data_IF_130448482433
#
_entry.id   IF_130448482433
#
_cell.length_a   1.000
_cell.length_b   1.000
_cell.length_c   1.000
_cell.angle_alpha   90.00
_cell.angle_beta   90.00
_cell.angle_gamma   90.00
#
_symmetry.space_group_name_H-M   'P 1'
#
loop_
_entity.id
_entity.type
_entity.pdbx_description
1 polymer ?
#
# COMPACT_ATOMS: atom_id res chain seq x y z
N UNK A 1 -11.00 8.02 -9.56
CA UNK A 1 -10.63 8.80 -8.21
C UNK A 1 -9.61 9.73 -8.76
N UNK A 2 -9.65 10.86 -8.25
CA UNK A 2 -8.94 11.78 -8.05
C UNK A 2 -7.24 11.78 -6.72
N UNK A 3 -6.27 11.20 -7.20
CA UNK A 3 -5.22 11.36 -5.54
C UNK A 3 -4.45 12.67 -6.35
N UNK A 4 -4.33 13.66 -5.12
CA UNK A 4 -3.54 14.81 -5.39
C UNK A 4 -2.16 14.01 -5.91
N UNK A 5 -1.52 15.01 -5.66
CA UNK A 5 -0.01 14.82 -6.38
C UNK A 5 0.97 14.29 -5.07
N UNK A 6 0.84 15.21 -4.23
CA UNK A 6 1.55 15.23 -2.76
C UNK A 6 0.72 14.13 -1.66
N UNK A 7 -0.22 13.42 -1.84
CA UNK A 7 -0.69 13.01 -1.26
C UNK A 7 0.20 11.28 -1.11
N UNK A 8 0.51 10.65 -0.14
CA UNK A 8 0.87 9.55 0.14
C UNK A 8 -0.27 8.21 0.32
N UNK A 9 0.38 7.31 -0.73
CA UNK A 9 -0.66 6.20 -1.53
C UNK A 9 0.27 4.89 -0.89
N UNK A 10 -0.37 4.38 -0.08
CA UNK A 10 -0.02 2.39 0.51
C UNK A 10 -0.80 1.72 -0.25
N UNK A 11 0.28 0.58 -0.74
CA UNK A 11 0.15 0.02 -2.05
C UNK A 11 0.07 -1.25 -1.10
N UNK A 12 -0.90 -2.06 -1.11
CA UNK A 12 -1.10 -3.39 -0.29
C UNK A 12 -1.39 -4.33 -1.29
N UNK A 13 -1.41 -5.73 -1.16
CA UNK A 13 -1.67 -7.19 -2.02
C UNK A 13 -3.18 -7.48 -1.62
N UNK A 14 -3.74 -7.76 -2.20
CA UNK A 14 -5.25 -8.68 -1.82
C UNK A 14 -4.57 -9.95 -2.57
N UNK A 15 -4.67 -10.52 -1.36
CA UNK A 15 -4.19 -11.93 -1.80
C UNK A 15 -5.50 -13.05 -2.23
N UNK A 16 -6.47 -13.30 -2.13
CA UNK A 16 -7.20 -13.67 -2.45
C UNK A 16 -8.86 -13.29 -2.65
N UNK A 17 -10.00 -13.68 -3.79
CA UNK A 17 -10.87 -13.57 -3.48
C UNK A 17 -11.52 -13.15 -2.72
N UNK A 18 -12.08 -13.59 -1.83
CA UNK A 18 -12.45 -13.83 -0.44
C UNK A 18 -12.07 -12.16 0.06
N UNK A 19 -11.06 -11.70 -0.24
CA UNK A 19 -10.05 -10.83 0.66
C UNK A 19 -10.74 -9.48 -0.06
N UNK A 20 -10.66 -9.91 -1.55
CA UNK A 20 -11.13 -8.60 -2.02
C UNK A 20 -12.56 -8.36 -1.92
N UNK A 21 -13.57 -9.78 -1.62
CA UNK A 21 -14.82 -9.38 -1.36
C UNK A 21 -15.11 -8.89 0.37
N UNK A 22 -14.47 -9.05 0.96
CA UNK A 22 -14.12 -8.55 2.55
C UNK A 22 -13.52 -6.85 2.42
N UNK A 23 -12.99 -6.67 1.72
CA UNK A 23 -12.59 -5.00 1.06
C UNK A 23 -13.31 -4.73 0.82
N UNK A 24 -14.14 -4.63 -0.20
CA UNK A 24 -15.32 -4.11 -0.66
C UNK A 24 -16.16 -4.08 0.10
N UNK A 25 -16.85 -4.77 0.94
CA UNK A 25 -17.86 -5.23 1.23
C UNK A 25 -17.91 -4.35 3.44
N UNK A 26 -16.40 -4.45 3.77
CA UNK A 26 -16.35 -3.92 5.01
C UNK A 26 -15.57 -2.39 5.36
N UNK A 27 -14.81 -2.30 4.00
CA UNK A 27 -14.08 -0.91 3.51
C UNK A 27 -12.85 -0.86 4.66
N UNK A 28 -12.37 -2.07 5.22
CA UNK A 28 -11.12 -2.57 5.84
C UNK A 28 -10.23 -3.21 4.84
N UNK A 29 -9.00 -2.56 5.43
CA UNK A 29 -7.46 -3.24 5.41
C UNK A 29 -6.51 -3.65 6.46
N UNK A 30 -5.96 -4.36 6.25
CA UNK A 30 -5.30 -4.88 7.59
C UNK A 30 -3.79 -5.04 7.18
N UNK A 31 -3.45 -4.19 8.21
CA UNK A 31 -1.44 -4.85 8.25
C UNK A 31 -1.15 -5.26 9.29
N UNK A 32 0.03 -5.79 9.57
CA UNK A 32 0.74 -6.13 10.61
C UNK A 32 1.43 -4.98 11.34
N UNK A 33 1.05 -4.77 12.90
CA UNK A 33 1.82 -3.67 13.35
C UNK A 33 2.98 -3.98 13.31
N UNK A 34 3.84 -4.09 12.75
CA UNK A 34 5.41 -4.05 12.18
C UNK A 34 5.74 -2.83 11.24
N UNK A 35 4.38 -3.16 10.48
CA UNK A 35 4.20 -1.76 9.03
C UNK A 35 3.20 -0.69 9.55
N UNK A 36 2.97 -0.28 10.91
CA UNK A 36 2.18 0.75 11.40
C UNK A 36 2.57 2.06 11.02
N UNK A 37 3.98 2.55 10.77
CA UNK A 37 4.62 3.48 10.59
C UNK A 37 4.15 3.98 8.72
N UNK A 38 4.08 2.64 7.84
CA UNK A 38 3.27 2.92 6.84
C UNK A 38 2.39 3.00 6.36
N UNK A 39 1.15 2.74 7.18
CA UNK A 39 -0.54 2.61 7.51
C UNK A 39 -0.91 4.12 8.18
N UNK A 40 -0.24 5.13 9.06
CA UNK A 40 -0.21 6.22 9.68
C UNK A 40 0.23 7.22 8.64
N UNK A 41 1.70 7.33 8.29
CA UNK A 41 1.66 8.26 7.19
C UNK A 41 0.93 8.32 5.76
N UNK A 42 -0.12 7.34 5.44
CA UNK A 42 -0.59 7.35 4.05
C UNK A 42 -2.19 8.08 4.13
N UNK A 43 -2.52 8.84 2.99
CA UNK A 43 -3.70 9.44 3.18
C UNK A 43 -4.46 8.25 1.93
N UNK A 44 -3.82 7.21 1.50
CA UNK A 44 -5.06 6.75 0.01
C UNK A 44 -4.14 5.16 0.21
N UNK A 45 -5.07 4.29 0.12
CA UNK A 45 -4.59 3.17 -0.62
C UNK A 45 -5.13 2.83 -1.70
N UNK A 46 -4.37 1.66 -2.03
CA UNK A 46 -3.97 1.22 -3.58
C UNK A 46 -4.31 -0.16 -3.41
N UNK A 47 -5.48 -1.23 -4.27
CA UNK A 47 -5.37 -2.52 -3.88
C UNK A 47 -4.14 -3.28 -5.32
N UNK A 48 -3.61 -3.56 -4.80
CA UNK A 48 -3.03 -4.41 -5.61
C UNK A 48 -3.19 -6.09 -5.53
N UNK A 49 -4.21 -6.62 -7.37
CA UNK A 49 -4.78 -7.92 -7.47
C UNK A 49 -3.74 -8.90 -8.24
N UNK A 50 -3.12 -9.65 -7.50
CA UNK A 50 -2.02 -10.79 -7.83
C UNK A 50 -2.62 -11.75 -9.25
N UNK A 51 -2.04 -12.87 -9.63
CA UNK A 51 -2.53 -13.37 -10.75
C UNK A 51 -3.85 -14.09 -10.36
N UNK A 52 -4.52 -14.52 -9.55
CA UNK A 52 -6.21 -15.16 -9.63
C UNK A 52 -7.03 -14.04 -9.46
N UNK A 53 -7.07 -12.75 -10.02
CA UNK A 53 -8.04 -11.90 -10.70
C UNK A 53 -8.53 -12.18 -11.78
N UNK A 54 -9.70 -12.69 -12.01
CA UNK A 54 -10.13 -12.81 -13.69
C UNK A 54 -9.75 -12.04 -15.00
N UNK A 55 -9.90 -10.54 -14.66
CA UNK A 55 -9.42 -9.43 -15.65
C UNK A 55 -8.26 -8.22 -14.87
N UNK A 56 -8.26 -8.28 -13.64
CA UNK A 56 -7.08 -7.09 -13.17
C UNK A 56 -5.93 -8.11 -12.64
N UNK A 57 -5.43 -9.09 -13.09
CA UNK A 57 -4.32 -9.50 -12.82
C UNK A 57 -3.20 -9.13 -13.09
N UNK A 58 -2.27 -8.90 -12.27
CA UNK A 58 -1.37 -8.05 -11.89
C UNK A 58 -1.18 -7.00 -12.26
N UNK A 59 -2.14 -6.33 -11.60
CA UNK A 59 -2.38 -4.66 -11.87
C UNK A 59 -2.94 -4.48 -10.55
N UNK A 60 -2.94 -2.84 -10.14
CA UNK A 60 -3.55 -2.18 -9.21
C UNK A 60 -5.23 -1.76 -9.38
N UNK A 61 -5.82 -2.55 -9.33
CA UNK A 61 -7.23 -2.15 -9.48
C UNK A 61 -8.08 -1.63 -9.00
N UNK A 62 -7.50 -0.89 -7.52
CA UNK A 62 -8.97 -0.35 -7.03
C UNK A 62 -7.88 0.77 -5.71
N UNK A 63 -8.85 1.94 -5.84
CA UNK A 63 -7.80 3.18 -5.02
C UNK A 63 -8.96 3.11 -4.19
N UNK A 64 -8.90 4.10 -2.82
CA UNK A 64 -9.40 4.22 -1.62
C UNK A 64 -8.94 5.51 -0.78
N UNK A 65 -9.92 6.09 -0.44
CA UNK A 65 -9.47 7.36 0.90
C UNK A 65 -9.27 6.38 2.00
N UNK A 66 -8.27 6.75 2.82
CA UNK A 66 -8.04 6.08 4.38
C UNK A 66 -8.48 7.25 4.79
N UNK A 67 -9.63 7.07 5.72
CA UNK A 67 -10.14 7.73 6.59
C UNK A 67 -10.30 8.24 8.20
N UNK A 68 -9.86 6.30 8.39
CA UNK A 68 -9.14 6.55 10.06
C UNK A 68 -8.23 5.39 10.13
N UNK A 69 -8.05 4.99 11.38
CA UNK A 69 -6.86 4.09 11.38
C UNK A 69 -7.80 2.96 13.10
N UNK A 70 -7.46 1.71 12.95
CA UNK A 70 -7.97 0.83 14.17
C UNK A 70 -6.98 0.06 14.80
N UNK A 71 -6.59 -0.07 16.00
CA UNK A 71 -5.63 -1.20 16.71
C UNK A 71 -6.28 -2.23 17.24
N UNK A 72 -5.96 -3.19 16.89
CA UNK A 72 -6.40 -4.64 17.29
C UNK A 72 -5.77 -5.94 17.24
N UNK A 73 -6.26 -7.11 17.94
CA UNK A 73 -5.95 -8.41 17.30
C UNK A 73 -6.10 -8.81 15.98
N UNK A 74 -5.72 -9.34 15.33
CA UNK A 74 -6.09 -9.99 13.91
C UNK A 74 -7.36 -10.67 14.18
N UNK A 75 -7.87 -11.66 14.72
CA UNK A 75 -9.10 -12.36 15.18
C UNK A 75 -9.85 -11.43 15.39
N UNK A 76 -9.79 -10.18 15.86
CA UNK A 76 -11.22 -9.23 15.68
C UNK A 76 -11.40 -8.34 14.60
N UNK A 77 -10.19 -8.30 13.78
CA UNK A 77 -10.16 -7.82 12.45
C UNK A 77 -10.61 -8.55 11.42
N UNK A 78 -10.00 -9.80 11.08
CA UNK A 78 -10.68 -10.96 10.41
C UNK A 78 -11.17 -11.93 11.62
N UNK A 79 -12.17 -12.05 11.85
CA UNK A 79 -13.43 -13.20 12.23
C UNK A 79 -13.52 -14.08 11.01
N UNK A 80 -13.44 -13.88 9.89
CA UNK A 80 -13.75 -15.40 9.57
C UNK A 80 -12.27 -15.97 9.36
N UNK A 81 -10.84 -15.87 10.04
CA UNK A 81 -9.77 -16.40 9.77
C UNK A 81 -9.57 -17.06 11.39
N UNK A 82 -10.36 -17.42 12.39
CA UNK A 82 -9.95 -17.53 13.85
C UNK A 82 -9.04 -17.79 13.79
N UNK A 83 -8.22 -19.19 13.35
CA UNK A 83 -7.59 -20.25 13.26
C UNK A 83 -6.38 -19.94 12.80
N UNK A 84 -6.35 -18.63 12.37
CA UNK A 84 -4.77 -18.15 11.96
C UNK A 84 -3.94 -18.14 12.48
N UNK A 85 -2.90 -18.22 12.09
CA UNK A 85 -1.13 -18.48 13.00
C UNK A 85 -0.88 -17.16 13.88
N UNK A 86 -1.36 -16.24 13.03
CA UNK A 86 -1.11 -14.68 13.74
C UNK A 86 -2.24 -14.07 14.22
N UNK A 87 -3.39 -15.00 14.76
CA UNK A 87 -4.48 -14.87 15.16
C UNK A 87 -4.64 -13.66 16.53
N UNK A 88 -3.49 -13.79 17.21
CA UNK A 88 -2.98 -13.07 18.54
C UNK A 88 -2.44 -11.96 18.51
N UNK A 89 -1.69 -11.64 17.28
CA UNK A 89 -0.74 -10.48 16.56
C UNK A 89 -1.65 -9.32 16.49
N UNK A 90 -1.22 -7.94 16.91
CA UNK A 90 -1.55 -6.76 16.77
C UNK A 90 -1.60 -6.85 15.50
N UNK A 91 -2.73 -5.75 14.67
CA UNK A 91 -2.89 -5.41 13.33
C UNK A 91 -3.80 -4.19 13.61
N UNK A 92 -3.01 -3.14 12.02
CA UNK A 92 -3.54 -1.79 12.10
C UNK A 92 -5.11 -2.08 11.21
N UNK A 93 -6.05 -1.72 11.51
CA UNK A 93 -6.77 -1.65 10.51
C UNK A 93 -6.77 -0.08 9.84
N UNK A 94 -7.14 0.06 8.65
CA UNK A 94 -6.79 1.32 7.60
C UNK A 94 -8.58 0.69 7.40
N UNK A 95 -9.32 1.98 7.90
CA UNK A 95 -10.66 2.39 7.72
C UNK A 95 -11.10 2.92 5.96
N UNK A 96 -11.83 2.60 5.03
CA UNK A 96 -11.83 2.64 3.52
C UNK A 96 -12.77 3.50 3.33
N UNK A 97 -12.26 4.62 2.24
CA UNK A 97 -14.20 5.05 1.84
C UNK A 97 -13.60 5.36 0.24
N UNK A 98 -14.62 5.65 -0.34
CA UNK A 98 -14.85 5.88 -2.16
C UNK A 98 -14.17 4.75 -2.26
N UNK A 99 -14.08 3.68 -1.98
CA UNK A 99 -13.37 2.49 -3.36
C UNK A 99 -14.29 2.48 -4.64
N UNK A 100 -12.65 2.56 -5.42
CA UNK A 100 -13.51 2.84 -7.11
C UNK A 100 -11.98 2.00 -7.59
N UNK A 101 -12.62 1.74 -8.87
CA UNK A 101 -11.93 1.05 -9.60
C UNK A 101 -10.71 2.25 -9.97
N UNK A 102 -9.54 1.92 -10.14
CA UNK A 102 -8.13 2.40 -10.65
C UNK A 102 -8.08 2.70 -12.50
N UNK A 103 -8.23 4.26 -12.79
CA UNK A 103 -8.56 4.68 -13.84
C UNK A 103 -7.02 5.26 -14.39
N UNK A 104 -6.37 5.03 -15.06
CA UNK A 104 -6.02 4.21 -15.94
C UNK A 104 -5.20 3.13 -15.01
N UNK A 105 -6.17 1.25 -15.05
CA UNK A 105 -5.02 0.50 -14.66
C UNK A 105 -4.11 0.36 -14.61
N UNK A 106 -2.99 0.13 -13.25
CA UNK A 106 -1.62 -0.07 -13.23
C UNK A 106 -0.69 -1.10 -13.42
N UNK A 107 -0.57 -1.56 -14.39
CA UNK A 107 0.05 -2.94 -14.65
C UNK A 107 1.54 -3.16 -14.00
N UNK A 108 1.80 -4.62 -13.17
CA UNK A 108 3.03 -4.82 -13.12
C UNK A 108 3.55 -5.98 -13.59
N UNK A 109 4.21 -5.55 -15.11
CA UNK A 109 5.17 -5.91 -15.70
C UNK A 109 6.43 -6.92 -15.06
N UNK A 110 7.03 -6.90 -14.41
CA UNK A 110 8.63 -7.45 -13.59
C UNK A 110 8.14 -7.77 -12.26
N UNK A 111 7.43 -6.43 -11.56
CA UNK A 111 7.71 -6.62 -10.13
C UNK A 111 6.20 -7.20 -9.41
N UNK A 112 6.18 -8.50 -9.65
CA UNK A 112 5.01 -9.24 -9.63
C UNK A 112 4.49 -9.57 -7.33
N UNK A 113 5.82 -9.52 -7.05
CA UNK A 113 5.86 -10.50 -5.57
C UNK A 113 5.87 -8.68 -4.80
N UNK A 114 4.85 -7.68 -5.24
CA UNK A 114 4.28 -6.46 -4.49
C UNK A 114 3.84 -7.25 -3.02
N UNK A 115 3.92 -7.16 -1.63
CA UNK A 115 3.43 -7.69 -0.52
C UNK A 115 2.94 -5.65 -0.14
N UNK A 116 3.80 -4.98 0.13
CA UNK A 116 3.26 -3.64 0.65
C UNK A 116 4.19 -2.27 0.41
N UNK A 117 3.95 -1.53 -0.02
CA UNK A 117 4.95 -0.34 -0.47
C UNK A 117 3.87 0.65 -0.46
N UNK A 118 4.98 2.42 -0.01
CA UNK A 118 4.61 3.70 -0.08
C UNK A 118 5.03 4.24 -1.18
N UNK A 119 3.85 5.56 -1.99
CA UNK A 119 4.37 6.04 -2.95
C UNK A 119 3.62 7.23 -3.33
N UNK A 120 4.04 8.06 -3.79
CA UNK A 120 3.24 9.82 -3.63
C UNK A 120 1.89 9.16 -5.08
N UNK A 121 0.81 10.33 -4.77
CA UNK A 121 -0.08 10.28 -5.56
C UNK A 121 0.31 10.49 -7.12
N UNK A 122 1.50 11.40 -7.73
CA UNK A 122 1.88 11.73 -8.56
C UNK A 122 2.59 10.91 -9.12
N UNK A 123 3.53 9.99 -8.35
CA UNK A 123 4.69 9.11 -9.43
C UNK A 123 3.39 7.90 -9.46
N UNK A 124 2.30 7.63 -8.43
CA UNK A 124 1.77 5.85 -8.95
C UNK A 124 1.07 6.56 -10.17
N UNK A 125 0.38 7.78 -10.10
CA UNK A 125 -0.66 8.10 -11.56
C UNK A 125 0.07 8.26 -12.82
N UNK A 126 1.28 8.29 -13.00
CA UNK A 126 1.84 9.38 -14.18
C UNK A 126 2.70 7.21 -14.14
N UNK A 127 2.91 6.38 -13.47
CA UNK A 127 3.56 5.00 -13.71
C UNK A 127 2.76 4.64 -14.99
N UNK A 128 3.57 4.14 -16.24
CA UNK A 128 3.10 3.34 -16.89
C UNK A 128 3.47 1.88 -16.59
N UNK A 129 3.75 1.41 -15.13
CA UNK A 129 3.82 0.37 -14.53
C UNK A 129 4.79 0.07 -13.02
N UNK A 130 4.23 -0.86 -12.41
CA UNK A 130 4.33 -0.66 -11.01
C UNK A 130 6.11 -0.76 -10.99
N UNK A 131 6.67 -1.84 -11.92
CA UNK A 131 7.98 -1.45 -11.43
C UNK A 131 9.52 -0.63 -11.35
N UNK A 132 8.73 0.70 -11.88
CA UNK A 132 9.10 1.94 -11.64
C UNK A 132 8.97 2.60 -9.87
N UNK A 133 8.21 2.49 -9.65
CA UNK A 133 7.73 2.89 -7.89
C UNK A 133 9.04 2.12 -7.23
N UNK A 134 9.50 1.29 -7.41
CA UNK A 134 10.92 0.65 -6.90
C UNK A 134 11.85 1.53 -7.29
N UNK A 135 11.97 1.83 -8.58
CA UNK A 135 13.11 2.55 -8.64
C UNK A 135 13.47 4.08 -8.48
N UNK A 136 12.13 4.55 -8.09
CA UNK A 136 12.15 6.00 -7.83
C UNK A 136 12.40 5.75 -6.22
N UNK A 137 11.98 5.09 -5.33
CA UNK A 137 12.25 4.91 -4.12
C UNK A 137 14.16 4.27 -3.34
N UNK A 138 14.59 3.70 -4.86
CA UNK A 138 15.98 3.41 -4.34
C UNK A 138 17.13 4.84 -4.55
N UNK A 139 16.06 5.34 -5.44
CA UNK A 139 17.32 6.91 -5.68
C UNK A 139 17.29 8.07 -4.46
N UNK A 140 15.47 8.07 -3.73
CA UNK A 140 15.65 8.77 -2.61
C UNK A 140 16.47 8.13 -1.96
N UNK A 141 16.77 7.09 -1.01
CA UNK A 141 17.47 6.22 -0.17
C UNK A 141 19.44 6.49 -0.38
N UNK A 142 19.50 6.50 -1.99
CA UNK A 142 20.81 7.12 -1.94
C UNK A 142 21.31 8.19 -2.07
N UNK A 143 20.45 9.09 -2.06
CA UNK A 143 20.45 10.73 -2.04
C UNK A 143 20.84 11.15 -0.45
N UNK A 144 19.70 10.28 0.47
CA UNK A 144 19.88 11.07 1.69
C UNK A 144 21.36 10.12 2.80
N UNK A 145 21.88 9.24 1.94
CA UNK A 145 22.96 8.78 2.38
C UNK A 145 24.49 9.45 2.49
N UNK A 146 24.40 10.37 1.29
CA UNK A 146 25.84 11.60 0.80
C UNK A 146 25.95 12.21 2.42
N UNK A 147 27.15 12.04 2.67
CA UNK A 147 27.54 12.46 4.11
C UNK A 147 27.63 14.06 3.71
N UNK A 148 26.92 15.24 4.15
CA UNK A 148 27.28 16.59 4.18
C UNK A 148 28.72 16.55 4.25
N UNK A 149 29.25 17.82 3.25
CA UNK A 149 31.02 17.68 3.23
C UNK A 149 31.37 18.45 4.30
N UNK A 150 31.78 18.25 5.87
CA UNK A 150 32.37 18.89 6.36
C UNK A 150 33.17 20.20 5.79
N UNK A 151 33.01 21.01 6.42
CA UNK A 151 33.68 22.60 6.16
C UNK A 151 34.74 22.66 7.13
N UNK A 152 35.93 22.63 6.47
CA UNK A 152 36.94 22.86 7.56
C UNK A 152 37.14 24.40 7.57
N UNK A 153 37.00 24.29 8.87
CA UNK A 153 37.57 26.01 9.72
C UNK A 153 38.76 25.60 9.26
N UNK A 154 39.80 26.70 9.00
CA UNK A 154 41.11 27.04 8.91
C UNK A 154 41.20 28.37 9.70
N UNK A 155 41.51 28.14 11.27
CA UNK A 155 41.84 29.65 11.46
C UNK A 155 43.22 30.70 10.48
#
# INVERSE_FOLDING_TARGET
MYIPDNATVLIGIIKTPTDLDTLISTQHYHIPIAHAALAYNADYFAAYLPKWHPTMAWHIGYCARITDYTLGLRQACCPHQPHHPRAQQYYVGLQLADITPCEPLIPSRKWRRLWLHTTTGATLMRAPELGQLARTQRRFFSQSLMPTSTTNYTD
#
